data_IF_129502356574
#
_entry.id   IF_129502356574
#
_cell.length_a   1.000
_cell.length_b   1.000
_cell.length_c   1.000
_cell.angle_alpha   90.00
_cell.angle_beta   90.00
_cell.angle_gamma   90.00
#
_symmetry.space_group_name_H-M   'P 1'
#
loop_
_entity.id
_entity.type
_entity.pdbx_description
1 polymer ?
#
# COMPACT_ATOMS: atom_id res chain seq x y z
N UNK A 1 51.30 3.41 54.67
CA UNK A 1 52.15 2.81 53.72
C UNK A 1 51.94 0.97 53.70
N UNK A 2 51.06 0.16 53.60
CA UNK A 2 50.58 -0.11 52.43
C UNK A 2 49.52 -1.25 52.89
N UNK A 3 48.23 -1.15 52.47
CA UNK A 3 47.45 -2.22 51.59
C UNK A 3 48.03 -3.95 51.80
N UNK A 4 46.89 -4.33 51.67
CA UNK A 4 46.53 -5.99 51.28
C UNK A 4 46.34 -6.58 52.56
N UNK A 5 44.92 -7.23 52.92
CA UNK A 5 44.95 -8.25 53.00
C UNK A 5 43.17 -8.20 53.60
N UNK A 6 42.20 -7.80 53.04
CA UNK A 6 40.86 -8.40 53.07
C UNK A 6 39.67 -8.78 52.11
N UNK A 7 40.53 -9.38 50.69
CA UNK A 7 39.29 -9.79 49.79
C UNK A 7 39.08 -11.19 50.19
N UNK A 8 37.80 -11.71 49.41
CA UNK A 8 37.45 -12.89 49.49
C UNK A 8 36.35 -13.06 50.93
N UNK A 9 35.47 -12.99 50.01
CA UNK A 9 33.87 -13.64 50.22
C UNK A 9 32.77 -13.05 50.29
N UNK A 10 31.98 -12.56 48.95
CA UNK A 10 31.24 -12.21 49.04
C UNK A 10 30.67 -11.95 47.24
N UNK A 11 30.61 -13.41 46.81
CA UNK A 11 30.03 -14.22 45.37
C UNK A 11 28.72 -14.48 45.62
N UNK A 12 27.94 -14.01 44.87
CA UNK A 12 26.59 -14.52 43.75
C UNK A 12 25.35 -14.56 44.70
N UNK A 13 24.49 -13.47 45.19
CA UNK A 13 23.42 -13.70 44.59
C UNK A 13 22.86 -12.07 43.73
N UNK A 14 23.26 -12.48 42.44
CA UNK A 14 22.64 -11.11 41.29
C UNK A 14 21.23 -11.40 41.12
N UNK A 15 20.25 -11.01 41.12
CA UNK A 15 18.77 -11.47 41.17
C UNK A 15 18.99 -10.27 40.00
N UNK A 16 18.77 -11.21 38.50
CA UNK A 16 18.41 -10.70 37.44
C UNK A 16 17.01 -10.19 37.31
N UNK A 17 16.61 -9.18 37.26
CA UNK A 17 15.41 -8.45 36.92
C UNK A 17 15.19 -8.65 35.32
N UNK A 18 14.85 -10.03 35.08
CA UNK A 18 13.94 -9.96 33.78
C UNK A 18 12.83 -8.49 33.41
N UNK A 19 13.67 -7.56 33.05
CA UNK A 19 12.74 -6.27 32.73
C UNK A 19 11.65 -6.99 31.37
N UNK A 20 11.10 -7.74 31.72
CA UNK A 20 9.77 -7.55 30.41
C UNK A 20 9.78 -6.35 29.91
N UNK A 21 10.13 -5.66 29.05
CA UNK A 21 9.76 -4.67 28.27
C UNK A 21 8.52 -4.99 28.13
N UNK A 22 7.39 -4.85 28.26
CA UNK A 22 6.10 -4.66 28.03
C UNK A 22 6.08 -3.64 26.52
N UNK A 23 6.77 -3.95 25.37
CA UNK A 23 6.67 -2.81 24.43
C UNK A 23 4.87 -2.53 24.40
N UNK A 24 4.34 -1.50 24.62
CA UNK A 24 3.26 -1.04 24.07
C UNK A 24 2.98 -1.12 23.08
N UNK A 25 2.26 -1.76 22.69
CA UNK A 25 1.53 -1.71 21.24
C UNK A 25 1.16 -0.24 20.90
N UNK A 26 1.91 0.62 20.23
CA UNK A 26 1.37 1.73 19.93
C UNK A 26 -0.10 1.23 19.12
N UNK A 27 -0.90 2.24 20.14
CA UNK A 27 -2.53 1.86 19.22
C UNK A 27 -1.81 1.89 18.11
N UNK A 28 -1.95 1.04 16.75
CA UNK A 28 -1.82 2.26 15.51
C UNK A 28 -2.66 3.00 15.08
N UNK A 29 -2.30 3.93 14.73
CA UNK A 29 -2.91 5.51 14.89
C UNK A 29 -4.07 4.82 13.35
N UNK A 30 -5.50 4.96 13.28
CA UNK A 30 -6.25 4.35 12.33
C UNK A 30 -6.33 5.82 11.68
N UNK A 31 -5.17 7.05 11.06
CA UNK A 31 -5.39 7.94 10.66
C UNK A 31 -4.94 8.20 9.45
N UNK A 32 -4.27 6.95 8.60
CA UNK A 32 -3.75 6.61 7.27
C UNK A 32 -5.16 6.86 5.98
N UNK A 33 -4.79 7.55 5.21
CA UNK A 33 -5.59 7.78 3.84
C UNK A 33 -4.88 7.77 3.03
N UNK A 34 -5.75 6.71 1.72
CA UNK A 34 -4.99 6.86 0.86
C UNK A 34 -5.44 6.86 -0.51
N UNK A 35 -4.84 7.80 -1.69
CA UNK A 35 -5.95 7.75 -3.10
C UNK A 35 -5.00 7.32 -4.11
N UNK A 36 -5.58 6.31 -4.82
CA UNK A 36 -4.87 6.16 -6.19
C UNK A 36 -5.68 7.12 -7.24
N UNK A 37 -4.23 7.76 -7.51
CA UNK A 37 -4.60 8.34 -9.13
C UNK A 37 -3.79 8.24 -10.32
N UNK A 38 -4.45 8.81 -11.88
CA UNK A 38 -3.55 8.80 -12.90
C UNK A 38 -4.05 7.62 -13.51
N UNK A 39 -4.93 6.90 -13.62
CA UNK A 39 -4.73 5.97 -14.55
C UNK A 39 -5.69 5.72 -15.51
N UNK A 40 -6.55 6.99 -15.27
CA UNK A 40 -7.85 7.05 -16.53
C UNK A 40 -7.77 8.35 -17.20
N UNK A 41 -6.60 9.17 -17.04
CA UNK A 41 -6.56 10.51 -18.03
C UNK A 41 -7.91 11.12 -17.65
N UNK A 42 -8.18 11.78 -16.69
CA UNK A 42 -9.68 12.39 -16.51
C UNK A 42 -9.16 13.78 -15.95
N UNK A 43 -8.60 14.12 -16.36
CA UNK A 43 -6.99 15.45 -16.33
C UNK A 43 -7.17 15.69 -14.75
N UNK A 44 -7.25 15.05 -13.16
CA UNK A 44 -6.89 15.09 -12.02
C UNK A 44 -5.92 15.53 -11.90
N UNK A 45 -5.77 16.64 -10.70
CA UNK A 45 -4.57 16.83 -10.54
C UNK A 45 -4.65 16.55 -8.82
N UNK A 46 -3.24 16.60 -8.34
CA UNK A 46 -3.55 16.33 -6.56
C UNK A 46 -3.74 17.40 -6.06
N UNK A 47 -3.78 18.76 -6.66
CA UNK A 47 -4.38 19.86 -5.88
C UNK A 47 -5.86 19.83 -5.70
N UNK A 48 -6.68 18.89 -6.74
CA UNK A 48 -8.05 18.68 -6.55
C UNK A 48 -8.61 18.09 -5.89
N UNK A 49 -8.04 17.24 -5.28
CA UNK A 49 -8.04 16.02 -4.39
C UNK A 49 -7.82 16.78 -2.69
N UNK A 50 -8.87 16.94 -1.64
CA UNK A 50 -9.02 17.44 -0.54
C UNK A 50 -8.30 16.59 -0.05
N UNK A 51 -7.45 17.58 1.05
CA UNK A 51 -6.29 16.96 2.31
C UNK A 51 -6.89 17.05 3.18
N UNK A 52 -6.99 16.47 3.97
CA UNK A 52 -7.28 17.10 5.77
C UNK A 52 -5.54 17.11 6.73
N UNK A 53 -5.59 18.35 7.44
CA UNK A 53 -4.04 18.03 7.76
C UNK A 53 -3.85 17.07 8.94
N UNK A 54 -4.79 16.51 9.71
CA UNK A 54 -4.42 15.68 11.25
C UNK A 54 -4.66 14.11 10.28
N UNK A 55 -4.35 13.67 8.79
CA UNK A 55 -4.50 12.54 8.72
C UNK A 55 -3.06 12.22 7.63
N UNK A 56 -2.59 11.16 8.15
CA UNK A 56 -1.32 10.55 7.35
C UNK A 56 -1.70 10.50 6.51
N UNK A 57 -1.41 10.92 4.73
CA UNK A 57 -2.10 11.17 3.47
C UNK A 57 -1.30 10.86 2.61
N UNK A 58 -1.59 9.79 1.78
CA UNK A 58 -0.85 8.83 0.84
C UNK A 58 -1.58 9.19 -1.04
N UNK A 59 -1.03 9.56 -1.77
CA UNK A 59 -1.08 9.43 -3.10
C UNK A 59 -0.46 8.42 -3.57
N UNK A 60 -1.08 7.46 -4.78
CA UNK A 60 -0.19 6.85 -4.92
C UNK A 60 -0.53 6.75 -6.43
N UNK A 61 0.32 6.89 -7.70
CA UNK A 61 0.59 6.75 -8.78
C UNK A 61 -0.06 6.03 -9.40
N UNK A 62 -0.77 5.95 -10.37
CA UNK A 62 -1.63 4.40 -10.75
C UNK A 62 -1.27 4.69 -12.45
N UNK A 63 -0.36 4.08 -13.65
CA UNK A 63 0.80 3.24 -12.71
C UNK A 63 1.61 3.36 -13.07
N UNK A 64 3.05 2.34 -12.67
CA UNK A 64 4.05 1.86 -13.48
C UNK A 64 4.14 0.32 -13.83
N UNK A 65 4.25 0.48 -15.26
CA UNK A 65 4.43 -1.08 -15.90
C UNK A 65 5.64 -1.38 -16.05
N UNK A 66 5.93 -2.71 -15.98
CA UNK A 66 6.75 -3.37 -17.25
C UNK A 66 6.79 -4.14 -18.22
N UNK A 67 6.01 -3.07 -19.16
CA UNK A 67 5.96 -2.90 -20.42
C UNK A 67 5.98 -2.37 -21.19
N UNK A 68 6.43 -2.28 -22.38
CA UNK A 68 7.13 -1.52 -23.58
C UNK A 68 5.48 0.03 -23.57
N UNK A 69 6.07 1.14 -24.24
CA UNK A 69 5.33 1.90 -24.51
C UNK A 69 5.09 1.67 -26.23
N UNK A 70 5.16 1.02 -26.70
CA UNK A 70 4.76 1.07 -28.34
C UNK A 70 3.26 0.66 -28.20
N UNK A 71 3.12 0.70 -29.83
CA UNK A 71 1.20 0.80 -30.28
C UNK A 71 0.68 -0.75 -29.61
N UNK A 72 1.74 -1.85 -29.15
CA UNK A 72 1.86 -3.10 -29.27
C UNK A 72 2.14 -3.50 -27.74
N UNK A 73 1.92 -3.74 -26.56
CA UNK A 73 2.79 -3.02 -25.59
C UNK A 73 2.95 -4.82 -25.09
N UNK A 74 4.53 -4.80 -24.79
CA UNK A 74 5.12 -5.92 -24.23
C UNK A 74 5.58 -5.92 -22.96
N UNK A 75 5.70 -7.11 -22.10
CA UNK A 75 6.71 -7.52 -21.33
C UNK A 75 7.72 -6.89 -21.29
N UNK A 76 8.72 -6.53 -20.02
CA UNK A 76 10.23 -6.27 -20.33
C UNK A 76 10.72 -6.66 -19.50
N UNK A 77 10.18 -7.60 -18.86
CA UNK A 77 11.60 -8.55 -17.77
C UNK A 77 11.43 -7.31 -16.72
N UNK A 78 10.44 -6.70 -15.72
CA UNK A 78 11.12 -5.77 -15.13
C UNK A 78 11.55 -4.32 -15.41
N UNK A 79 11.56 -4.14 -16.46
CA UNK A 79 11.97 -2.89 -17.08
C UNK A 79 10.63 -1.87 -17.15
N UNK A 80 10.39 -1.26 -15.97
CA UNK A 80 9.16 -0.40 -15.43
C UNK A 80 8.93 1.06 -16.31
N UNK A 81 7.83 1.20 -17.08
CA UNK A 81 7.77 2.78 -17.51
C UNK A 81 6.44 3.18 -16.93
N UNK A 82 6.50 4.51 -17.32
CA UNK A 82 5.21 5.11 -16.59
C UNK A 82 3.79 5.71 -17.21
N UNK A 83 3.05 4.87 -16.94
CA UNK A 83 1.48 4.93 -17.68
C UNK A 83 0.71 5.66 -17.19
N UNK A 84 0.71 6.38 -15.58
CA UNK A 84 -0.45 7.27 -15.52
C UNK A 84 -0.28 9.00 -16.50
N UNK A 85 -1.28 9.44 -15.92
CA UNK A 85 -1.46 11.27 -16.66
C UNK A 85 -0.27 11.83 -16.30
N UNK A 86 1.07 11.93 -17.27
CA UNK A 86 1.93 12.54 -16.58
C UNK A 86 1.97 13.89 -16.51
N UNK A 87 0.81 14.84 -17.85
CA UNK A 87 0.89 15.88 -18.11
C UNK A 87 0.08 16.63 -16.77
N UNK A 88 -0.82 16.17 -16.08
CA UNK A 88 -1.47 16.54 -14.88
C UNK A 88 -0.47 15.48 -13.49
N UNK A 89 0.38 15.12 -13.52
CA UNK A 89 0.88 14.43 -12.26
C UNK A 89 1.81 14.39 -12.87
N UNK A 90 3.01 15.57 -12.67
CA UNK A 90 4.64 15.55 -13.39
C UNK A 90 5.66 15.34 -11.94
N UNK A 91 7.28 15.52 -11.93
CA UNK A 91 7.50 15.69 -11.09
C UNK A 91 7.28 16.91 -10.05
N UNK A 92 7.63 17.94 -11.03
CA UNK A 92 6.72 19.50 -10.43
C UNK A 92 5.96 19.46 -9.74
N UNK A 93 4.79 18.79 -9.85
CA UNK A 93 3.73 18.56 -9.25
C UNK A 93 3.35 17.61 -8.34
N UNK A 94 4.38 16.11 -7.89
CA UNK A 94 4.74 15.99 -7.04
C UNK A 94 5.23 16.65 -5.42
N UNK A 95 6.33 17.78 -6.28
CA UNK A 95 7.33 18.41 -5.14
C UNK A 95 6.20 19.36 -4.98
N UNK A 96 5.15 20.11 -5.45
CA UNK A 96 4.51 21.12 -4.89
C UNK A 96 3.45 20.56 -4.04
N UNK A 97 2.94 19.43 -4.30
CA UNK A 97 1.61 19.09 -3.01
C UNK A 97 3.00 18.32 -1.80
N UNK A 98 3.89 18.12 -2.29
CA UNK A 98 4.05 17.64 -0.83
C UNK A 98 5.06 19.08 -0.20
N UNK A 99 5.27 20.04 -0.87
CA UNK A 99 5.95 21.30 -0.24
C UNK A 99 4.52 21.79 0.78
N UNK A 100 3.38 21.91 0.09
CA UNK A 100 2.05 22.42 0.70
C UNK A 100 1.57 21.53 1.80
N UNK A 101 1.27 20.22 1.57
CA UNK A 101 1.30 19.75 2.61
C UNK A 101 2.11 18.53 3.65
N UNK A 102 2.72 19.06 4.52
CA UNK A 102 3.72 18.00 5.24
C UNK A 102 3.41 16.82 5.54
N UNK A 103 2.58 16.49 5.51
CA UNK A 103 1.44 15.49 5.97
C UNK A 103 1.41 14.52 4.81
N UNK A 104 1.43 14.87 3.68
CA UNK A 104 1.62 13.94 2.56
C UNK A 104 2.49 13.34 2.03
N UNK A 105 2.36 11.99 1.35
CA UNK A 105 3.61 11.18 0.73
C UNK A 105 3.21 10.67 -0.13
N UNK A 106 4.02 10.46 -1.75
CA UNK A 106 3.57 10.11 -2.90
C UNK A 106 4.05 8.77 -3.20
N UNK A 107 3.49 7.96 -3.65
CA UNK A 107 3.97 6.34 -4.02
C UNK A 107 3.79 6.12 -5.62
N UNK A 108 4.07 5.27 -6.01
CA UNK A 108 3.65 4.52 -7.54
C UNK A 108 3.17 3.10 -7.46
N UNK A 109 2.05 2.66 -7.72
CA UNK A 109 1.54 1.43 -7.83
C UNK A 109 2.13 0.66 -9.38
N UNK A 110 2.54 -0.34 -9.07
CA UNK A 110 2.94 -1.60 -10.05
C UNK A 110 2.14 -2.44 -10.34
N UNK A 111 1.92 -2.59 -11.89
CA UNK A 111 1.39 -3.45 -12.65
C UNK A 111 -0.38 -2.88 -12.88
N UNK A 112 -1.35 -2.98 -12.23
CA UNK A 112 -2.55 -3.14 -12.53
C UNK A 112 -3.37 -3.89 -13.86
N UNK A 113 -4.68 -4.33 -14.10
CA UNK A 113 -5.16 -4.92 -14.61
C UNK A 113 -5.11 -4.97 -15.95
N UNK A 114 -4.92 -3.60 -16.61
CA UNK A 114 -4.70 -3.67 -18.13
C UNK A 114 -3.75 -2.31 -18.88
N UNK A 115 -3.51 -2.54 -20.07
CA UNK A 115 -2.59 -1.09 -20.77
C UNK A 115 -3.72 -1.13 -21.74
N UNK A 116 -3.67 0.63 -22.56
CA UNK A 116 -3.94 0.86 -23.50
C UNK A 116 -6.02 0.23 -23.93
N UNK A 117 -5.80 -0.34 -25.13
CA UNK A 117 -7.19 -0.93 -25.16
C UNK A 117 -7.79 -2.32 -24.34
N UNK A 118 -7.30 -2.41 -23.42
CA UNK A 118 -7.39 -3.37 -22.50
C UNK A 118 -7.02 -4.90 -22.39
N UNK A 119 -5.54 -4.79 -22.61
CA UNK A 119 -4.72 -5.99 -22.63
C UNK A 119 -3.99 -6.41 -21.41
N UNK A 120 -4.47 -7.02 -20.78
CA UNK A 120 -4.26 -7.50 -19.45
C UNK A 120 -2.49 -7.48 -19.33
N UNK A 121 -2.15 -7.25 -17.94
CA UNK A 121 -0.80 -7.13 -17.69
C UNK A 121 -0.14 -7.82 -16.85
N UNK A 122 0.00 -8.80 -16.95
CA UNK A 122 0.67 -10.03 -16.87
C UNK A 122 1.66 -9.95 -16.04
N UNK A 123 2.12 -10.05 -14.94
CA UNK A 123 3.34 -10.74 -14.32
C UNK A 123 4.38 -11.76 -14.68
N UNK A 124 4.98 -11.30 -15.19
CA UNK A 124 6.07 -12.32 -16.20
C UNK A 124 7.86 -12.00 -16.14
N UNK A 125 8.04 -12.45 -15.44
CA UNK A 125 9.75 -12.61 -15.11
C UNK A 125 10.06 -13.35 -16.04
N UNK A 126 11.43 -13.14 -16.77
CA UNK A 126 12.37 -14.49 -17.27
C UNK A 126 13.02 -14.92 -16.70
N UNK A 127 13.30 -14.20 -15.21
CA UNK A 127 14.01 -14.94 -14.27
C UNK A 127 14.26 -14.39 -12.86
N UNK A 128 14.21 -14.79 -12.18
CA UNK A 128 13.85 -13.94 -10.55
C UNK A 128 14.86 -12.50 -10.43
N UNK A 129 16.46 -13.13 -10.59
CA UNK A 129 17.57 -12.49 -10.77
C UNK A 129 17.50 -11.16 -11.62
N UNK A 130 16.84 -11.89 -13.19
CA UNK A 130 17.16 -10.78 -14.49
C UNK A 130 16.08 -9.33 -13.66
N UNK A 131 14.52 -10.33 -13.61
CA UNK A 131 13.16 -9.39 -13.58
C UNK A 131 14.11 -8.03 -12.22
N UNK A 132 14.64 -8.49 -10.90
CA UNK A 132 14.66 -7.92 -9.84
C UNK A 132 15.72 -7.17 -10.37
N UNK A 133 16.93 -7.41 -11.05
CA UNK A 133 18.23 -6.00 -11.48
C UNK A 133 17.40 -5.11 -12.16
N UNK A 134 16.33 -5.26 -13.12
CA UNK A 134 15.56 -4.50 -14.24
C UNK A 134 14.75 -3.64 -13.35
N UNK A 135 14.10 -4.24 -12.79
CA UNK A 135 12.97 -3.70 -11.72
C UNK A 135 13.47 -2.82 -10.70
N UNK A 136 14.39 -3.08 -10.01
CA UNK A 136 15.19 -2.27 -8.99
C UNK A 136 16.09 -1.25 -10.03
N UNK A 137 16.56 -1.23 -10.96
CA UNK A 137 17.25 -0.17 -11.88
C UNK A 137 16.48 0.75 -12.54
N UNK A 138 15.22 0.50 -13.23
CA UNK A 138 14.03 1.41 -13.75
C UNK A 138 13.76 2.04 -12.38
N UNK A 139 12.74 1.04 -11.31
CA UNK A 139 12.09 2.19 -10.52
C UNK A 139 12.93 2.92 -9.30
N UNK A 140 14.07 2.84 -9.63
CA UNK A 140 15.06 3.74 -8.52
C UNK A 140 14.95 5.04 -9.16
N UNK A 141 15.10 4.68 -10.97
CA UNK A 141 15.40 5.69 -11.46
C UNK A 141 13.59 6.90 -11.35
N UNK A 142 12.45 6.39 -11.64
CA UNK A 142 11.42 6.90 -11.85
C UNK A 142 11.21 7.50 -10.39
N UNK A 143 11.55 6.69 -8.77
CA UNK A 143 11.33 6.86 -8.09
C UNK A 143 12.13 8.54 -7.64
N UNK A 144 13.51 8.59 -7.86
CA UNK A 144 14.20 9.80 -7.61
C UNK A 144 13.59 10.90 -8.66
N UNK A 145 13.32 9.97 -9.98
CA UNK A 145 13.00 11.46 -10.91
C UNK A 145 11.44 12.07 -10.18
N UNK A 146 10.62 11.53 -9.78
CA UNK A 146 9.28 11.97 -9.27
C UNK A 146 9.64 12.42 -7.46
N UNK A 147 10.68 12.16 -6.69
CA UNK A 147 10.72 12.53 -5.58
C UNK A 147 9.73 11.21 -4.50
N UNK A 148 9.33 10.21 -5.01
CA UNK A 148 8.62 9.42 -4.59
C UNK A 148 8.78 8.73 -3.15
N UNK A 149 8.01 8.09 -1.89
CA UNK A 149 8.36 7.97 -0.94
C UNK A 149 7.84 6.64 -0.79
N UNK A 150 7.47 5.49 -1.87
CA UNK A 150 7.20 4.67 -1.33
C UNK A 150 6.54 3.19 -2.84
N UNK A 151 6.02 1.86 -3.06
CA UNK A 151 5.42 1.57 -4.00
C UNK A 151 4.20 0.56 -3.36
N UNK A 152 3.66 0.55 -4.35
CA UNK A 152 2.78 -0.24 -4.43
C UNK A 152 2.64 -1.78 -4.87
N UNK A 153 1.80 -3.24 -5.11
CA UNK A 153 2.31 -4.10 -6.02
C UNK A 153 0.77 -4.43 -5.93
N UNK A 154 0.37 -4.48 -7.30
CA UNK A 154 -1.04 -4.01 -7.97
C UNK A 154 -1.11 -5.17 -9.35
N UNK A 155 -0.42 -6.09 -9.30
CA UNK A 155 -0.43 -7.33 -10.24
C UNK A 155 -1.74 -7.93 -10.40
N UNK A 156 -2.65 -8.02 -11.33
CA UNK A 156 -3.68 -8.93 -11.26
C UNK A 156 -3.50 -10.15 -12.09
N UNK A 157 -2.80 -10.07 -12.93
CA UNK A 157 -2.67 -11.44 -13.65
C UNK A 157 -1.21 -11.45 -13.41
N UNK A 158 -1.09 -13.22 -13.65
CA UNK A 158 -0.04 -13.78 -13.50
C UNK A 158 0.19 -14.91 -14.89
N UNK A 159 1.55 -15.09 -15.27
CA UNK A 159 2.09 -16.37 -15.74
C UNK A 159 2.88 -16.87 -15.07
N UNK A 160 3.75 -16.31 -14.01
CA UNK A 160 4.74 -17.22 -12.80
C UNK A 160 3.55 -17.67 -11.77
N UNK A 161 4.64 -18.29 -10.97
CA UNK A 161 3.64 -19.13 -9.86
C UNK A 161 3.92 -18.15 -8.75
N UNK A 162 3.07 -18.73 -7.68
CA UNK A 162 2.95 -17.85 -6.32
C UNK A 162 4.52 -17.76 -5.62
N UNK A 163 5.02 -18.69 -5.79
CA UNK A 163 6.57 -18.73 -4.84
C UNK A 163 7.49 -18.01 -5.72
N UNK A 164 7.92 -18.08 -7.43
CA UNK A 164 8.54 -17.14 -8.46
C UNK A 164 7.76 -15.77 -8.37
N UNK A 165 6.48 -14.88 -8.10
CA UNK A 165 6.49 -13.95 -7.58
C UNK A 165 6.38 -13.58 -6.41
N UNK A 166 6.71 -13.91 -5.30
CA UNK A 166 6.55 -13.98 -4.07
C UNK A 166 8.18 -13.44 -3.70
N UNK A 167 8.94 -14.50 -4.47
CA UNK A 167 10.68 -14.27 -3.99
C UNK A 167 11.31 -13.36 -5.32
N UNK A 168 10.58 -12.81 -6.44
CA UNK A 168 10.85 -11.30 -6.99
C UNK A 168 10.47 -10.13 -6.12
N UNK A 169 9.29 -10.03 -5.86
CA UNK A 169 8.49 -8.90 -5.44
C UNK A 169 9.03 -8.78 -3.86
N UNK A 170 9.38 -10.15 -2.87
CA UNK A 170 9.88 -9.65 -1.94
C UNK A 170 11.36 -9.05 -2.03
N UNK A 171 11.82 -9.65 -3.05
CA UNK A 171 13.71 -9.40 -3.18
C UNK A 171 13.90 -7.85 -3.82
N UNK A 172 12.87 -7.73 -4.63
CA UNK A 172 12.43 -5.68 -4.88
C UNK A 172 12.59 -5.35 -3.65
N UNK A 173 11.23 -5.35 -2.83
CA UNK A 173 11.31 -4.42 -1.72
C UNK A 173 12.45 -4.40 -0.67
N UNK A 174 12.92 -5.67 -0.16
CA UNK A 174 13.89 -5.87 0.75
C UNK A 174 15.05 -5.14 -0.38
N UNK A 175 15.24 -4.70 -1.23
CA UNK A 175 16.38 -3.95 -2.35
C UNK A 175 16.43 -2.37 -2.06
N UNK A 176 15.26 -1.83 -2.26
CA UNK A 176 14.62 -0.87 -2.61
C UNK A 176 14.54 -0.27 -0.84
N UNK A 177 14.07 -0.75 -0.14
CA UNK A 177 14.40 -0.53 1.07
C UNK A 177 16.02 -0.28 1.61
N UNK A 178 16.77 -1.76 1.27
CA UNK A 178 18.25 -1.21 2.06
C UNK A 178 18.32 0.04 1.13
N UNK A 179 18.71 -0.11 0.18
CA UNK A 179 18.95 0.86 -0.67
C UNK A 179 18.86 2.43 0.01
N UNK A 180 17.27 2.67 0.63
CA UNK A 180 17.29 4.01 0.88
C UNK A 180 16.10 4.91 -0.09
N UNK A 181 15.64 3.88 -0.79
CA UNK A 181 14.84 4.31 -1.87
C UNK A 181 13.80 4.78 -1.86
N UNK A 182 13.32 3.79 -0.81
CA UNK A 182 12.02 3.88 -0.38
C UNK A 182 11.26 4.18 0.76
N UNK A 183 10.70 4.23 1.86
CA UNK A 183 10.19 4.36 2.98
C UNK A 183 9.11 3.35 3.35
N UNK A 184 8.04 2.83 2.64
CA UNK A 184 7.23 2.38 2.66
C UNK A 184 6.93 1.31 1.07
N UNK A 185 6.45 0.07 1.94
CA UNK A 185 5.88 -0.57 0.38
C UNK A 185 4.44 -1.21 0.81
N UNK A 186 3.63 -1.24 -0.17
CA UNK A 186 2.26 -1.87 0.47
C UNK A 186 1.86 -2.64 -0.61
N UNK A 187 0.83 -3.86 -0.51
CA UNK A 187 0.07 -4.66 -1.33
C UNK A 187 -1.06 -4.95 -1.53
N UNK A 188 -1.18 -4.69 -2.45
CA UNK A 188 -3.23 -4.47 -3.05
C UNK A 188 -3.99 -5.82 -3.60
N UNK A 189 -3.88 -7.14 -3.02
CA UNK A 189 -4.62 -7.75 -3.11
C UNK A 189 -6.34 -7.68 -3.30
N UNK A 190 -6.99 -8.66 -3.89
CA UNK A 190 -8.46 -8.92 -3.48
C UNK A 190 -8.80 -10.51 -3.27
N UNK A 191 -9.99 -11.01 -3.77
CA UNK A 191 -10.76 -12.32 -3.26
C UNK A 191 -11.08 -12.63 -4.57
N UNK A 192 -9.78 -13.39 -5.30
CA UNK A 192 -9.84 -14.05 -6.18
C UNK A 192 -8.88 -14.92 -6.12
N UNK A 193 -8.91 -16.63 -6.32
CA UNK A 193 -8.47 -17.46 -6.01
C UNK A 193 -6.79 -17.67 -6.92
N UNK A 194 -6.50 -16.78 -7.59
CA UNK A 194 -5.46 -16.75 -8.65
C UNK A 194 -4.15 -15.28 -7.32
N UNK A 195 -4.97 -14.51 -7.89
CA UNK A 195 -4.49 -13.32 -6.85
C UNK A 195 -4.06 -13.21 -5.37
N UNK A 196 -4.94 -14.33 -4.56
CA UNK A 196 -4.78 -14.43 -3.10
C UNK A 196 -3.66 -15.23 -3.17
N UNK A 197 -3.59 -16.30 -3.87
CA UNK A 197 -2.90 -17.30 -4.03
C UNK A 197 -1.35 -16.62 -3.64
N UNK A 198 -1.17 -16.19 -4.98
CA UNK A 198 -0.04 -14.93 -4.97
C UNK A 198 0.17 -13.86 -3.87
N UNK A 199 0.08 -13.27 -3.44
CA UNK A 199 -0.16 -12.15 -2.48
C UNK A 199 -0.07 -13.05 -0.80
N UNK A 200 -0.84 -13.99 -0.75
CA UNK A 200 -0.66 -14.76 0.52
C UNK A 200 0.84 -15.52 0.48
N UNK A 201 1.08 -15.91 -0.79
CA UNK A 201 2.46 -16.72 -0.77
C UNK A 201 3.21 -15.78 -0.37
N UNK A 202 3.56 -14.15 -0.95
CA UNK A 202 4.17 -13.00 -0.79
C UNK A 202 4.00 -12.47 0.71
N UNK A 203 2.95 -13.07 1.46
CA UNK A 203 2.98 -12.21 2.50
C UNK A 203 3.53 -13.42 3.87
N UNK A 204 3.03 -14.75 3.43
CA UNK A 204 3.64 -15.41 4.22
C UNK A 204 5.24 -16.15 4.41
N UNK A 205 6.10 -15.13 3.13
CA UNK A 205 7.46 -15.22 2.93
C UNK A 205 8.36 -14.10 3.70
N UNK A 206 7.57 -12.91 3.27
CA UNK A 206 7.88 -11.32 3.31
C UNK A 206 7.62 -10.35 3.59
N UNK A 207 6.36 -10.72 4.26
CA UNK A 207 5.03 -9.57 5.08
C UNK A 207 5.56 -8.72 6.06
N UNK A 208 6.77 -9.09 6.62
CA UNK A 208 7.37 -8.13 7.64
C UNK A 208 8.36 -7.13 6.59
N UNK A 209 8.51 -7.34 5.34
CA UNK A 209 8.86 -6.44 4.86
C UNK A 209 7.62 -4.93 3.95
N UNK A 210 6.48 -5.63 4.21
CA UNK A 210 5.28 -5.00 3.70
C UNK A 210 4.59 -4.02 5.19
N UNK A 211 4.34 -2.95 4.70
CA UNK A 211 3.86 -1.73 5.70
C UNK A 211 2.41 -1.86 5.64
N UNK A 212 1.69 -2.01 4.44
CA UNK A 212 0.21 -2.07 4.55
C UNK A 212 -0.02 -2.83 3.69
N UNK A 213 -1.24 -3.53 3.87
CA UNK A 213 -2.24 -4.13 3.28
C UNK A 213 -3.88 -3.31 2.67
N UNK A 214 -3.84 -2.85 1.02
CA UNK A 214 -4.57 -2.22 0.67
C UNK A 214 -5.37 -3.45 -0.54
N UNK A 215 -5.84 -4.06 0.74
CA UNK A 215 -7.06 -4.90 0.25
C UNK A 215 -8.39 -4.59 -0.58
N UNK A 216 -8.35 -4.96 -1.89
CA UNK A 216 -9.59 -4.36 -2.47
C UNK A 216 -11.03 -4.56 -2.31
N UNK A 217 -11.54 -4.32 -1.08
CA UNK A 217 -12.79 -4.74 -0.91
C UNK A 217 -14.20 -4.20 -1.84
N UNK A 218 -13.82 -3.35 -2.76
CA UNK A 218 -14.87 -3.20 -3.94
C UNK A 218 -14.77 -4.33 -4.77
N UNK A 219 -13.38 -4.92 -4.79
CA UNK A 219 -13.84 -6.62 -5.74
C UNK A 219 -15.11 -7.28 -5.05
N UNK A 220 -15.31 -7.29 -4.25
CA UNK A 220 -16.63 -7.95 -3.76
C UNK A 220 -17.82 -7.41 -4.69
N UNK A 221 -19.15 -8.46 -4.45
CA UNK A 221 -20.09 -7.74 -5.34
C UNK A 221 -20.94 -6.52 -4.99
N UNK A 222 -21.34 -5.75 -5.56
CA UNK A 222 -21.41 -4.40 -5.96
C UNK A 222 -23.43 -5.15 -4.80
N UNK A 223 -23.21 -4.10 -4.04
CA UNK A 223 -24.45 -4.45 -2.98
C UNK A 223 -24.52 -5.00 -1.88
N UNK A 224 -22.77 -5.66 -1.45
CA UNK A 224 -22.20 -5.88 -0.53
C UNK A 224 -22.92 -5.39 1.18
N UNK A 225 -23.20 -5.74 1.91
CA UNK A 225 -23.98 -5.33 3.13
C UNK A 225 -22.82 -5.38 4.26
N UNK A 226 -23.35 -4.75 5.46
CA UNK A 226 -22.34 -3.88 6.54
C UNK A 226 -22.25 -5.21 6.90
N UNK A 227 -22.79 -6.49 7.52
CA UNK A 227 -22.37 -7.55 8.02
C UNK A 227 -21.50 -8.35 7.31
N UNK A 228 -22.01 -8.60 5.57
CA UNK A 228 -20.81 -9.38 4.70
C UNK A 228 -19.57 -8.70 5.20
N UNK A 229 -19.54 -6.90 4.64
CA UNK A 229 -18.18 -6.83 4.89
C UNK A 229 -17.56 -6.63 6.14
N UNK A 230 -17.47 -6.93 7.39
CA UNK A 230 -17.47 -6.69 8.60
C UNK A 230 -16.75 -8.26 8.77
N UNK A 231 -17.38 -9.69 7.93
CA UNK A 231 -17.14 -10.86 7.72
C UNK A 231 -15.93 -11.03 7.07
N UNK A 232 -15.91 -10.64 5.60
CA UNK A 232 -14.80 -10.32 4.61
C UNK A 232 -13.57 -9.48 5.12
N UNK A 233 -14.01 -8.07 6.26
CA UNK A 233 -12.78 -7.65 7.04
C UNK A 233 -12.09 -8.91 7.77
N UNK A 234 -12.73 -9.69 8.47
CA UNK A 234 -12.08 -10.36 9.50
C UNK A 234 -11.47 -11.59 8.76
N UNK A 235 -12.21 -11.52 7.99
CA UNK A 235 -11.41 -13.21 7.00
C UNK A 235 -10.02 -12.47 6.53
N UNK A 236 -10.08 -11.50 5.74
CA UNK A 236 -8.39 -11.10 5.09
C UNK A 236 -7.92 -10.47 6.33
N UNK A 237 -8.13 -9.97 7.83
CA UNK A 237 -7.05 -9.88 8.39
C UNK A 237 -6.72 -11.31 8.71
N UNK A 238 -7.44 -12.53 8.89
CA UNK A 238 -6.72 -13.45 9.00
C UNK A 238 -5.61 -13.79 8.33
N UNK A 239 -5.93 -13.80 6.76
CA UNK A 239 -5.07 -13.98 5.50
C UNK A 239 -3.90 -13.27 5.83
N UNK A 240 -4.15 -11.62 6.11
CA UNK A 240 -2.74 -11.31 5.97
C UNK A 240 -2.75 -10.68 7.82
N UNK A 241 -2.50 -11.81 8.15
CA UNK A 241 -2.27 -12.23 9.42
C UNK A 241 -1.04 -11.10 10.44
N UNK A 242 -0.92 -10.43 11.56
CA UNK A 242 -0.03 -9.44 12.29
C UNK A 242 -0.27 -8.15 11.08
N UNK A 243 -0.38 -8.02 9.74
CA UNK A 243 -0.97 -6.62 8.91
C UNK A 243 -1.91 -5.88 9.10
N UNK A 244 -1.32 -4.47 8.54
CA UNK A 244 -2.19 -3.38 8.16
C UNK A 244 -2.83 -3.28 7.82
N UNK A 245 -4.43 -3.95 7.62
CA UNK A 245 -5.12 -3.85 6.37
C UNK A 245 -6.31 -2.65 6.64
N UNK A 246 -6.00 -2.05 5.14
CA UNK A 246 -7.11 -0.65 5.14
C UNK A 246 -8.59 -1.59 4.68
N UNK A 247 -9.28 -0.50 5.00
CA UNK A 247 -11.34 -0.31 4.52
C UNK A 247 -11.19 0.29 3.43
N UNK A 248 -11.83 -0.24 2.00
CA UNK A 248 -11.71 0.71 0.61
C UNK A 248 -13.15 0.04 0.02
N UNK A 249 -13.05 1.60 -0.53
CA UNK A 249 -14.31 1.35 -1.63
C UNK A 249 -14.16 2.00 -3.25
N UNK A 250 -14.73 1.59 -4.15
CA UNK A 250 -14.29 2.32 -5.57
C UNK A 250 -15.27 3.51 -5.58
N UNK A 251 -14.95 4.35 -6.21
CA UNK A 251 -15.71 5.84 -6.42
C UNK A 251 -16.81 5.64 -7.35
N UNK A 252 -16.79 4.42 -8.77
CA UNK A 252 -17.70 4.70 -9.93
C UNK A 252 -18.86 3.91 -8.87
N UNK A 253 -18.83 2.93 -8.02
CA UNK A 253 -19.54 2.15 -7.16
C UNK A 253 -19.99 1.14 -7.86
N UNK A 254 -18.76 0.50 -9.08
CA UNK A 254 -19.15 -0.59 -9.32
C UNK A 254 -18.90 -1.86 -8.57
N UNK A 255 -18.63 -2.08 -6.93
CA UNK A 255 -18.39 -3.03 -6.39
C UNK A 255 -18.41 -2.48 -4.97
N UNK A 256 -18.67 -3.83 -3.83
CA UNK A 256 -18.33 -4.05 -2.39
C UNK A 256 -19.51 -3.43 -1.80
N UNK A 257 -18.91 -2.76 -0.54
CA UNK A 257 -20.17 -1.71 0.20
C UNK A 257 -19.54 -0.40 0.06
N UNK A 258 -20.58 0.48 -0.40
CA UNK A 258 -20.95 1.31 -1.13
C UNK A 258 -20.58 2.61 -0.11
N UNK A 259 -20.52 3.80 -0.26
CA UNK A 259 -20.15 4.69 0.84
C UNK A 259 -21.64 5.61 1.45
N UNK A 260 -22.56 4.74 0.45
CA UNK A 260 -23.79 5.69 0.66
C UNK A 260 -24.68 4.20 1.43
N UNK A 261 -24.40 3.31 1.27
CA UNK A 261 -24.98 1.95 1.74
C UNK A 261 -24.26 1.48 2.94
N UNK A 262 -23.69 1.93 4.22
CA UNK A 262 -23.26 1.76 5.03
C UNK A 262 -21.58 1.71 5.03
N UNK A 263 -20.81 1.64 4.37
CA UNK A 263 -19.31 1.81 4.16
C UNK A 263 -18.51 2.80 6.00
N UNK A 264 -19.20 3.85 5.86
CA UNK A 264 -18.54 4.63 7.00
C UNK A 264 -19.15 4.17 8.48
N UNK A 265 -20.40 3.01 8.32
CA UNK A 265 -20.69 2.46 9.31
C UNK A 265 -19.85 1.54 9.42
N UNK A 266 -19.73 0.72 8.80
CA UNK A 266 -18.68 -0.57 9.19
C UNK A 266 -17.31 0.15 9.56
N UNK A 267 -16.19 0.89 8.88
CA UNK A 267 -15.39 1.73 9.23
C UNK A 267 -15.69 2.34 10.90
N UNK A 268 -16.44 2.87 11.10
CA UNK A 268 -16.64 3.48 12.42
C UNK A 268 -16.63 1.99 13.55
N UNK A 269 -17.35 0.81 12.83
CA UNK A 269 -16.96 -0.47 14.06
C UNK A 269 -15.79 -0.73 14.16
N UNK A 270 -15.46 -1.27 13.11
CA UNK A 270 -13.69 -1.48 12.83
C UNK A 270 -12.76 -0.46 13.72
N UNK A 271 -13.21 1.11 13.43
CA UNK A 271 -12.38 1.97 14.75
C UNK A 271 -12.43 2.06 15.69
N UNK A 272 -14.05 1.84 16.21
CA UNK A 272 -13.62 1.58 17.74
C UNK A 272 -13.09 0.42 18.38
N UNK A 273 -13.37 -0.62 17.64
CA UNK A 273 -12.60 -1.75 17.94
C UNK A 273 -11.35 -1.86 17.88
N UNK A 274 -10.29 -0.70 17.27
CA UNK A 274 -9.08 -0.69 17.04
C UNK A 274 -8.48 -1.49 16.04
N UNK A 275 -9.61 -1.72 14.75
CA UNK A 275 -9.00 -2.83 14.32
C UNK A 275 -9.02 -2.16 12.61
N UNK A 276 -9.26 -0.90 12.33
CA UNK A 276 -9.54 0.22 11.12
C UNK A 276 -7.82 0.10 10.93
N UNK A 277 -6.94 -0.30 10.08
CA UNK A 277 -5.96 0.14 9.20
C UNK A 277 -5.94 1.58 8.84
N UNK A 278 -6.67 2.22 8.73
CA UNK A 278 -6.76 3.31 7.62
C UNK A 278 -8.30 2.71 6.72
N UNK A 279 -8.02 3.81 5.55
CA UNK A 279 -9.04 4.25 4.00
C UNK A 279 -8.35 4.46 3.10
N UNK A 280 -8.70 3.31 2.06
CA UNK A 280 -8.12 4.25 0.58
C UNK A 280 -9.20 4.06 -0.07
N UNK A 281 -9.04 4.82 -1.36
CA UNK A 281 -10.07 5.12 -2.51
C UNK A 281 -9.26 4.39 -3.99
N UNK A 282 -9.99 4.34 -4.99
CA UNK A 282 -10.24 3.58 -5.90
C UNK A 282 -11.17 4.50 -6.90
N UNK A 283 -10.83 5.35 -7.14
CA UNK A 283 -9.52 6.31 -7.42
C UNK A 283 -9.89 7.72 -7.73
N UNK A 284 -9.37 8.29 -7.79
CA UNK A 284 -9.69 10.17 -7.36
C UNK A 284 -9.99 10.41 -9.24
N UNK A 285 -9.52 10.14 -9.88
CA UNK A 285 -9.99 9.72 -11.48
C UNK A 285 -11.51 10.04 -11.32
N UNK A 286 -12.42 9.15 -11.28
CA UNK A 286 -13.53 9.05 -10.92
C UNK A 286 -14.36 9.81 -10.26
N UNK A 287 -13.55 10.42 -8.85
CA UNK A 287 -13.97 11.32 -8.11
C UNK A 287 -13.97 12.42 -8.36
N UNK A 288 -13.33 12.81 -9.25
CA UNK A 288 -13.30 13.95 -9.56
C UNK A 288 -14.69 14.56 -10.32
N UNK A 289 -15.85 13.88 -10.98
CA UNK A 289 -16.94 13.95 -11.46
C UNK A 289 -17.89 14.09 -10.11
N UNK A 290 -17.80 13.52 -8.53
CA UNK A 290 -18.57 13.63 -7.97
C UNK A 290 -18.18 14.24 -6.54
N UNK A 291 -17.08 15.40 -6.92
CA UNK A 291 -16.75 16.50 -6.06
C UNK A 291 -15.96 16.19 -4.64
N UNK A 292 -15.60 14.86 -4.74
CA UNK A 292 -14.42 14.04 -3.50
C UNK A 292 -15.37 14.50 -2.34
N UNK A 293 -16.76 13.86 -2.43
CA UNK A 293 -17.56 13.99 -1.40
C UNK A 293 -16.92 12.71 -0.07
N UNK A 294 -16.65 11.62 -1.07
CA UNK A 294 -16.66 10.17 0.36
C UNK A 294 -15.22 9.98 0.71
N UNK A 295 -14.34 10.79 -0.21
CA UNK A 295 -12.36 11.46 0.50
C UNK A 295 -12.58 12.55 1.75
N UNK A 296 -13.23 13.23 1.32
CA UNK A 296 -13.52 14.25 2.11
C UNK A 296 -14.38 13.57 3.84
N UNK A 297 -15.45 12.79 3.41
CA UNK A 297 -16.09 11.73 4.44
C UNK A 297 -15.47 10.41 5.04
N UNK A 298 -14.18 10.07 4.35
CA UNK A 298 -13.14 9.49 4.81
C UNK A 298 -12.08 10.03 5.92
N UNK A 299 -11.39 10.95 5.57
CA UNK A 299 -10.81 11.77 6.13
C UNK A 299 -10.98 12.24 7.54
N UNK A 300 -12.20 12.62 7.47
CA UNK A 300 -13.23 13.48 9.11
C UNK A 300 -13.26 12.34 9.72
N UNK A 301 -13.59 11.11 9.54
CA UNK A 301 -13.53 9.55 10.01
C UNK A 301 -12.66 9.34 10.80
N UNK A 302 -11.29 9.60 9.67
CA UNK A 302 -9.80 8.49 10.02
C UNK A 302 -9.32 10.08 11.24
N UNK A 303 -9.85 11.20 11.15
CA UNK A 303 -9.24 12.28 11.67
C UNK A 303 -9.58 12.73 13.31
N UNK A 304 -10.84 12.11 13.42
CA UNK A 304 -10.93 12.01 15.04
C UNK A 304 -10.21 11.17 15.43
N UNK A 305 -9.77 11.42 16.81
CA UNK A 305 -8.17 11.07 17.84
C UNK A 305 -9.57 9.88 18.86
N UNK A 306 -9.24 8.57 18.85
CA UNK A 306 -9.92 8.13 19.95
C UNK A 306 -8.85 8.16 21.15
#
# INVERSE_FOLDING_TARGET
MDFSKVLISLFALQVTINLFSIQAVSAARSNLFREYIGAEFKNVKFSDVPIHSNVDFHFILSFAIDYDTSSSPSPTDGNFNVFWDTDNLSPDAVSAIKSQHPNVKVALSLGGDSIGDGQSVYFQPSSVDSWVSNAVSSLTKIIQQYNLDGIDIDYEHFHADPDTFSQCIGKLISTLKKNGVISFASIAPFDEDDVQSHYQALWNSHGQLIDLVNFQFYAYDQGTTVDQFMDYFSQQRSNYDGGKILASFISDGSGGLSPQDGFFTACTRLKSQGQLGGIFVWSADDSKAQGFRYEKQSQALLAIPH
#
